data_IF_909922778410
#
_entry.id   IF_909922778410
#
_cell.length_a   1.000
_cell.length_b   1.000
_cell.length_c   1.000
_cell.angle_alpha   90.00
_cell.angle_beta   90.00
_cell.angle_gamma   90.00
#
_symmetry.space_group_name_H-M   'P 1'
#
loop_
_entity.id
_entity.type
_entity.pdbx_description
1 polymer ?
#
# COMPACT_ATOMS: atom_id res chain seq x y z
N UNK A 1 4.94 -3.62 -3.77
CA UNK A 1 3.86 -3.43 -2.40
C UNK A 1 4.25 -2.39 -1.74
N UNK A 2 3.13 -1.73 -1.24
CA UNK A 2 3.49 -0.17 -0.71
C UNK A 2 2.82 -0.26 0.46
N UNK A 3 2.86 0.30 1.69
CA UNK A 3 2.07 0.31 2.97
C UNK A 3 1.53 1.77 3.23
N UNK A 4 0.20 1.78 3.50
CA UNK A 4 -0.27 3.07 3.58
C UNK A 4 -0.91 3.25 4.99
N UNK A 5 -0.43 4.48 5.82
CA UNK A 5 -1.00 4.45 7.23
C UNK A 5 -2.11 5.54 7.21
N UNK A 6 -3.45 4.51 7.37
CA UNK A 6 -4.75 5.77 6.80
C UNK A 6 -5.37 5.68 8.25
N UNK A 7 -5.87 7.19 8.88
CA UNK A 7 -6.71 7.37 9.66
C UNK A 7 -7.91 7.14 9.45
N UNK A 8 -8.73 6.36 10.09
CA UNK A 8 -10.27 5.96 9.61
C UNK A 8 -10.71 6.78 11.21
N UNK A 9 -12.11 6.53 10.91
CA UNK A 9 -13.01 7.39 11.92
C UNK A 9 -13.38 6.76 13.38
N UNK A 10 -13.14 5.42 12.71
CA UNK A 10 -13.72 3.90 13.72
C UNK A 10 -12.11 3.59 14.59
N UNK A 11 -11.33 4.12 13.81
CA UNK A 11 -10.01 3.08 14.93
C UNK A 11 -8.59 4.95 15.28
N UNK A 12 -8.59 4.77 16.67
CA UNK A 12 -7.98 5.47 17.15
C UNK A 12 -6.14 5.67 16.93
N UNK A 13 -5.74 5.06 16.56
CA UNK A 13 -4.74 5.09 15.71
C UNK A 13 -4.90 4.80 14.20
N UNK A 14 -3.66 5.91 13.61
CA UNK A 14 -3.55 5.71 11.98
C UNK A 14 -3.22 3.65 11.63
N UNK A 15 -4.08 2.83 10.79
CA UNK A 15 -3.77 1.63 10.27
C UNK A 15 -3.17 1.36 9.38
N UNK A 16 -2.09 0.84 9.41
CA UNK A 16 -1.43 0.55 7.57
C UNK A 16 -1.78 -0.24 6.70
N UNK A 17 -2.51 0.28 5.43
CA UNK A 17 -3.32 -0.77 4.74
C UNK A 17 -2.14 -0.95 3.96
N UNK A 18 -2.08 -2.39 2.86
CA UNK A 18 -1.56 -2.64 2.05
C UNK A 18 -2.23 -2.55 0.51
N UNK A 19 -1.07 -2.36 -0.26
CA UNK A 19 -1.57 -2.31 -1.76
C UNK A 19 -0.23 -2.66 -2.79
N UNK A 20 -0.74 -4.03 -3.53
CA UNK A 20 -0.27 -4.32 -4.84
C UNK A 20 -0.34 -3.30 -5.67
N UNK A 21 0.84 -2.92 -6.25
CA UNK A 21 0.73 -1.34 -7.34
C UNK A 21 1.54 -2.66 -8.48
N UNK A 22 1.13 -2.46 -9.90
CA UNK A 22 1.54 -2.54 -10.64
C UNK A 22 2.51 -1.25 -11.66
N UNK A 23 3.91 -0.93 -10.86
CA UNK A 23 4.32 -0.13 -11.09
C UNK A 23 5.82 -0.37 -11.45
N UNK A 24 6.70 -0.45 -12.00
CA UNK A 24 8.10 -1.06 -11.48
C UNK A 24 8.73 0.18 -10.86
N UNK A 25 8.45 1.51 -11.31
CA UNK A 25 8.90 2.91 -10.40
C UNK A 25 8.48 3.25 -9.38
N UNK A 26 9.24 3.40 -8.32
CA UNK A 26 9.15 2.91 -7.01
C UNK A 26 7.98 4.53 -6.77
N UNK A 27 8.33 5.80 -6.82
CA UNK A 27 8.02 6.64 -6.54
C UNK A 27 6.62 6.79 -6.75
N UNK A 28 6.01 6.31 -7.79
CA UNK A 28 4.89 6.40 -8.75
C UNK A 28 3.75 5.11 -7.89
N UNK A 29 4.69 4.39 -7.67
CA UNK A 29 3.88 3.21 -6.79
C UNK A 29 3.24 3.60 -5.69
N UNK A 30 3.93 4.63 -4.63
CA UNK A 30 3.74 4.60 -3.82
C UNK A 30 2.59 6.22 -3.44
N UNK A 31 2.62 7.01 -4.57
CA UNK A 31 1.94 7.92 -5.32
C UNK A 31 0.59 7.34 -5.89
N UNK A 32 0.37 6.37 -6.44
CA UNK A 32 -0.65 5.71 -6.70
C UNK A 32 -1.08 4.65 -5.86
N UNK A 33 -0.70 4.57 -4.65
CA UNK A 33 -1.14 3.46 -3.34
C UNK A 33 -1.92 4.37 -2.02
N UNK A 34 -1.24 5.60 -2.33
CA UNK A 34 -1.92 7.00 -1.77
C UNK A 34 -3.07 6.94 -1.97
N UNK A 35 -2.74 7.55 -3.49
CA UNK A 35 -4.46 7.94 -3.95
C UNK A 35 -5.90 6.87 -3.69
N UNK A 36 -5.19 5.55 -3.99
CA UNK A 36 -6.13 4.47 -3.10
C UNK A 36 -6.44 4.62 -1.82
N UNK A 37 -5.79 4.86 -0.89
CA UNK A 37 -5.47 5.15 0.31
C UNK A 37 -6.81 6.25 0.93
N UNK A 38 -6.64 7.39 0.10
CA UNK A 38 -7.10 8.43 0.22
C UNK A 38 -9.04 8.44 0.03
N UNK A 39 -9.33 7.11 -0.62
CA UNK A 39 -10.65 6.43 -0.47
C UNK A 39 -11.21 5.53 0.36
N UNK A 40 -10.26 5.65 1.09
CA UNK A 40 -10.38 4.65 2.50
C UNK A 40 -10.78 5.69 3.95
N UNK A 41 -9.65 6.80 4.43
CA UNK A 41 -9.69 8.01 5.27
C UNK A 41 -8.09 8.84 4.33
N UNK A 42 -8.00 9.44 5.71
CA UNK A 42 -7.05 10.28 5.88
C UNK A 42 -5.83 9.97 5.58
N UNK A 43 -4.60 9.95 4.90
CA UNK A 43 -3.47 9.40 5.20
C UNK A 43 -3.04 10.29 5.97
N UNK A 44 -1.99 9.52 7.04
CA UNK A 44 -1.40 10.35 8.24
C UNK A 44 -0.13 11.18 7.67
N UNK A 45 0.28 12.37 8.19
CA UNK A 45 0.90 12.95 7.52
C UNK A 45 2.20 13.01 8.33
N UNK A 46 2.61 12.29 9.05
CA UNK A 46 3.78 12.19 10.19
C UNK A 46 3.79 10.93 10.68
N UNK A 47 5.72 10.57 10.63
CA UNK A 47 5.28 9.54 11.35
C UNK A 47 4.67 8.86 12.34
N UNK A 48 4.45 7.09 12.70
CA UNK A 48 3.57 7.14 13.39
C UNK A 48 4.40 6.09 14.39
N UNK A 49 4.60 6.18 15.52
CA UNK A 49 5.60 5.22 16.27
C UNK A 49 6.88 4.75 15.47
N UNK A 50 7.44 5.80 15.16
CA UNK A 50 8.98 6.37 14.12
C UNK A 50 8.78 5.58 12.89
N UNK A 51 7.13 5.37 12.47
CA UNK A 51 7.76 4.64 11.31
C UNK A 51 6.83 5.64 10.13
N UNK A 52 7.15 5.82 9.24
CA UNK A 52 6.66 6.35 7.94
C UNK A 52 5.13 6.37 7.40
N UNK A 53 4.75 7.03 7.55
CA UNK A 53 3.18 6.65 6.45
C UNK A 53 2.86 6.10 5.25
N UNK A 54 4.11 6.21 4.44
CA UNK A 54 4.23 5.47 3.19
C UNK A 54 5.32 5.06 2.81
N UNK A 55 5.31 3.43 2.86
CA UNK A 55 6.49 2.94 2.50
C UNK A 55 6.34 1.80 1.31
N UNK A 56 7.31 1.87 0.51
CA UNK A 56 7.84 0.71 -0.40
C UNK A 56 8.29 -0.62 0.34
N UNK A 57 7.78 -1.51 0.72
CA UNK A 57 8.09 -2.75 1.33
C UNK A 57 8.80 -3.92 0.35
N UNK A 58 8.05 -4.08 -0.70
CA UNK A 58 8.85 -4.98 -1.74
C UNK A 58 8.36 -4.77 -2.96
N UNK A 59 9.17 -4.90 -4.13
CA UNK A 59 8.84 -5.30 -5.59
C UNK A 59 7.80 -6.41 -5.95
N UNK A 60 6.99 -6.28 -6.31
CA UNK A 60 5.96 -7.56 -6.70
C UNK A 60 7.22 -8.05 -7.71
N UNK A 61 6.31 -9.81 -7.60
CA UNK A 61 7.54 -10.86 -9.08
C UNK A 61 6.67 -10.88 -9.81
N UNK A 62 7.09 -10.54 -11.49
CA UNK A 62 6.05 -11.28 -12.17
C UNK A 62 4.99 -11.73 -12.24
N UNK A 63 5.21 -13.11 -11.45
CA UNK A 63 3.83 -14.07 -11.28
C UNK A 63 3.02 -13.30 -9.91
N UNK A 64 3.35 -12.62 -9.18
CA UNK A 64 2.60 -12.16 -8.45
C UNK A 64 0.84 -11.00 -9.12
N UNK A 65 2.03 -10.27 -10.29
CA UNK A 65 1.74 -9.65 -11.11
C UNK A 65 0.58 -10.30 -12.21
N UNK A 66 0.96 -11.05 -12.65
CA UNK A 66 0.31 -11.72 -12.94
C UNK A 66 -0.89 -12.51 -12.48
N UNK A 67 -0.52 -13.27 -11.21
CA UNK A 67 -1.43 -13.86 -10.64
C UNK A 67 -2.98 -12.66 -10.19
N UNK A 68 -2.32 -11.46 -10.17
CA UNK A 68 -3.26 -10.64 -9.52
C UNK A 68 -4.17 -9.82 -10.73
N UNK A 69 -3.39 -9.97 -11.86
CA UNK A 69 -4.19 -9.11 -13.14
C UNK A 69 -3.97 -7.84 -12.90
N UNK A 70 -2.74 -7.36 -12.23
CA UNK A 70 -2.44 -5.99 -11.98
C UNK A 70 -1.92 -5.85 -13.75
N UNK A 71 -2.30 -4.94 -14.19
CA UNK A 71 -2.19 -3.90 -15.46
C UNK A 71 -1.08 -3.03 -14.93
N UNK A 72 -0.25 -2.53 -16.02
CA UNK A 72 0.11 -1.42 -15.65
C UNK A 72 -0.38 0.13 -14.69
N UNK A 73 0.09 0.34 -13.74
CA UNK A 73 -0.29 1.58 -13.15
C UNK A 73 -1.92 1.32 -12.17
N UNK A 74 -1.82 -0.51 -12.39
CA UNK A 74 -3.40 -0.53 -11.85
C UNK A 74 -2.79 -0.38 -9.84
N UNK A 75 -3.60 -0.77 -9.15
CA UNK A 75 -3.87 -0.52 -7.99
C UNK A 75 -4.93 -1.84 -7.28
N UNK A 76 -4.33 -2.68 -6.52
CA UNK A 76 -5.09 -3.14 -5.57
C UNK A 76 -5.12 -3.32 -4.25
N UNK A 77 -6.12 -3.27 -3.54
CA UNK A 77 -5.97 -3.26 -1.95
C UNK A 77 -5.94 -4.77 -1.01
N UNK A 78 -4.94 -4.67 -0.62
CA UNK A 78 -4.95 -6.21 -0.21
C UNK A 78 -5.37 -6.35 1.62
N UNK A 79 -5.72 -4.82 2.11
CA UNK A 79 -6.22 -4.86 3.69
C UNK A 79 -5.08 -4.40 4.33
N UNK A 80 -5.16 -4.31 5.97
CA UNK A 80 -4.66 -3.98 6.98
C UNK A 80 -3.71 -5.08 7.31
N UNK A 81 -4.04 -6.19 7.09
CA UNK A 81 -3.03 -7.80 7.63
C UNK A 81 -1.73 -7.68 7.18
N UNK A 82 -0.51 -8.30 7.12
CA UNK A 82 0.72 -8.20 6.44
C UNK A 82 0.53 -9.38 5.90
N UNK A 83 1.11 -8.96 4.91
CA UNK A 83 0.21 -10.03 3.37
C UNK A 83 1.65 -10.82 2.75
N UNK A 84 1.78 -11.82 4.28
CA UNK A 84 2.81 -13.13 4.18
C UNK A 84 3.31 -13.84 3.06
N UNK A 85 1.91 -14.34 2.57
CA UNK A 85 1.61 -14.97 1.55
C UNK A 85 1.88 -14.28 -0.06
N UNK A 86 2.41 -13.06 -0.22
CA UNK A 86 2.69 -12.69 -1.14
C UNK A 86 4.28 -12.18 -1.64
N UNK A 87 5.18 -12.50 -0.72
CA UNK A 87 6.87 -11.69 -0.52
C UNK A 87 7.70 -13.30 -0.84
N UNK A 88 7.16 -14.19 -1.12
CA UNK A 88 7.26 -15.29 -1.59
C UNK A 88 7.10 -15.80 -2.79
#
# INVERSE_FOLDING_TARGET
>A
MVGVMVETADEPKPVRHFFAVGHDDRNRAEWAAVDQALTLGQVATSPVGGVEPVEAFARLSPKVVKRMALREGAVRPLGALWPRRWLA
#
